data_IF_062497253649
#
_entry.id   IF_062497253649
#
_cell.length_a   1.000
_cell.length_b   1.000
_cell.length_c   1.000
_cell.angle_alpha   90.00
_cell.angle_beta   90.00
_cell.angle_gamma   90.00
#
_symmetry.space_group_name_H-M   'P 1'
#
loop_
_entity.id
_entity.type
_entity.pdbx_description
1 polymer ?
#
# COMPACT_ATOMS: atom_id res chain seq x y z
N UNK A 1 4.79 -35.04 -1.17
CA UNK A 1 4.51 -33.87 -0.60
C UNK A 1 3.18 -33.24 -1.62
N UNK A 2 1.68 -33.45 -1.31
CA UNK A 2 1.01 -32.31 -1.77
C UNK A 2 1.56 -30.74 -1.71
N UNK A 3 0.53 -30.11 -2.64
CA UNK A 3 0.84 -28.66 -2.80
C UNK A 3 0.21 -27.77 -1.24
N UNK A 4 -1.00 -28.52 -0.76
CA UNK A 4 -1.58 -28.37 0.49
C UNK A 4 -0.81 -28.54 1.52
N UNK A 5 0.25 -29.42 1.69
CA UNK A 5 0.96 -29.92 2.42
C UNK A 5 2.18 -28.53 2.72
N UNK A 6 2.62 -28.97 1.60
CA UNK A 6 4.01 -27.35 1.73
C UNK A 6 3.82 -26.44 1.82
N UNK A 7 2.44 -25.88 1.69
CA UNK A 7 1.66 -24.60 2.09
C UNK A 7 1.41 -24.66 3.32
N UNK A 8 0.69 -25.41 4.05
CA UNK A 8 0.67 -25.42 5.76
C UNK A 8 2.50 -25.39 6.45
N UNK A 9 3.18 -26.04 5.12
CA UNK A 9 4.57 -26.12 6.13
C UNK A 9 5.15 -24.87 6.18
N UNK A 10 5.52 -24.46 5.00
CA UNK A 10 5.93 -22.80 4.88
C UNK A 10 5.40 -21.50 5.56
N UNK A 11 3.70 -21.96 6.11
CA UNK A 11 2.66 -20.83 6.52
C UNK A 11 3.42 -21.26 8.07
N UNK A 12 3.74 -21.96 8.52
CA UNK A 12 3.97 -22.48 9.89
C UNK A 12 5.90 -21.73 10.43
N UNK A 13 6.17 -21.80 9.33
CA UNK A 13 7.56 -21.14 9.59
C UNK A 13 7.46 -20.13 9.45
N UNK A 14 6.67 -19.04 8.32
CA UNK A 14 6.42 -17.41 8.61
C UNK A 14 5.98 -17.57 10.21
N UNK A 15 4.78 -18.29 10.82
CA UNK A 15 3.93 -17.58 11.84
C UNK A 15 5.53 -17.62 13.21
N UNK A 16 5.92 -18.80 12.86
CA UNK A 16 7.03 -19.06 13.63
C UNK A 16 8.28 -17.97 13.77
N UNK A 17 8.42 -17.48 12.35
CA UNK A 17 9.89 -16.30 12.43
C UNK A 17 8.91 -15.22 12.52
N UNK A 18 7.81 -14.80 12.47
CA UNK A 18 7.09 -13.38 13.32
C UNK A 18 6.78 -13.48 14.62
N UNK A 19 6.42 -14.38 15.53
CA UNK A 19 6.65 -14.77 16.52
C UNK A 19 8.37 -14.31 17.16
N UNK A 20 9.32 -15.24 16.74
CA UNK A 20 10.07 -15.19 17.60
C UNK A 20 11.08 -13.63 16.97
N UNK A 21 10.83 -12.92 16.09
CA UNK A 21 11.33 -11.65 15.19
C UNK A 21 10.46 -10.36 15.95
N UNK A 22 9.66 -10.54 16.54
CA UNK A 22 8.61 -9.24 17.67
C UNK A 22 8.24 -8.33 16.90
N UNK A 23 8.33 -8.38 15.61
CA UNK A 23 8.41 -7.70 14.78
C UNK A 23 7.37 -7.66 13.43
N UNK A 24 6.68 -6.83 13.12
CA UNK A 24 5.53 -7.23 11.51
C UNK A 24 7.49 -7.24 10.07
N UNK A 25 7.05 -8.42 9.41
CA UNK A 25 8.53 -8.22 8.43
C UNK A 25 8.12 -7.22 7.47
N UNK A 26 9.50 -6.72 6.65
CA UNK A 26 9.22 -5.83 6.32
C UNK A 26 9.80 -6.58 4.88
N UNK A 27 8.53 -7.09 4.02
CA UNK A 27 8.98 -7.74 2.84
C UNK A 27 9.30 -6.52 1.38
N UNK A 28 10.57 -6.42 1.04
CA UNK A 28 11.01 -5.74 -0.04
C UNK A 28 10.49 -6.72 -1.53
N UNK A 29 9.76 -6.22 -1.30
CA UNK A 29 9.04 -7.00 -2.90
C UNK A 29 8.97 -6.17 -3.72
N UNK A 30 10.38 -6.18 -5.07
CA UNK A 30 10.69 -5.81 -5.99
C UNK A 30 9.32 -5.15 -7.21
N UNK A 31 9.09 -4.31 -7.30
CA UNK A 31 7.95 -3.92 -8.30
C UNK A 31 7.21 -4.28 -9.04
N UNK A 32 8.26 -5.36 -10.05
CA UNK A 32 7.83 -6.45 -11.10
C UNK A 32 6.87 -7.46 -10.91
N UNK A 33 7.37 -7.94 -9.15
CA UNK A 33 6.25 -8.74 -8.88
C UNK A 33 4.62 -8.67 -8.76
N UNK A 34 5.04 -7.51 -7.60
CA UNK A 34 3.94 -6.87 -7.50
C UNK A 34 2.63 -6.45 -8.65
N UNK A 35 3.18 -5.87 -9.99
CA UNK A 35 2.78 -5.53 -11.06
C UNK A 35 2.19 -6.78 -12.12
N UNK A 36 3.23 -8.07 -12.07
CA UNK A 36 2.88 -9.13 -12.87
C UNK A 36 1.96 -10.39 -12.25
N UNK A 37 1.91 -10.55 -11.06
CA UNK A 37 1.12 -11.62 -10.45
C UNK A 37 0.47 -10.96 -9.15
N UNK A 38 0.33 -9.71 -8.77
CA UNK A 38 -0.81 -9.36 -7.86
C UNK A 38 -1.52 -8.45 -8.08
N UNK A 39 -1.45 -7.70 -9.47
CA UNK A 39 -2.18 -6.96 -10.37
C UNK A 39 -1.85 -5.45 -9.41
N UNK A 40 -0.81 -5.28 -8.86
CA UNK A 40 -0.86 -4.23 -8.08
C UNK A 40 -0.53 -3.19 -8.89
N UNK A 41 -0.70 -1.87 -8.26
CA UNK A 41 -0.80 -0.71 -9.03
C UNK A 41 0.95 -0.14 -8.74
N UNK A 42 1.19 0.29 -10.44
CA UNK A 42 2.56 1.56 -9.96
C UNK A 42 2.49 2.98 -9.08
N UNK A 43 3.77 2.92 -9.10
CA UNK A 43 3.69 4.16 -8.27
C UNK A 43 2.72 5.38 -8.88
N UNK A 44 2.87 5.52 -9.63
CA UNK A 44 1.42 6.55 -10.42
C UNK A 44 -0.34 6.45 -9.89
N UNK A 45 -0.33 4.45 -10.43
CA UNK A 45 -1.63 4.38 -10.27
C UNK A 45 -1.75 4.18 -8.80
N UNK A 46 -0.91 4.07 -7.69
CA UNK A 46 -1.29 3.84 -6.72
C UNK A 46 -1.38 5.15 -5.68
N UNK A 47 -0.62 6.75 -6.83
CA UNK A 47 -1.36 7.86 -6.14
C UNK A 47 -2.32 8.09 -6.70
N UNK A 48 -2.84 8.26 -7.76
CA UNK A 48 -3.53 8.37 -8.41
C UNK A 48 -4.86 7.44 -7.64
N UNK A 49 -4.90 6.22 -6.86
CA UNK A 49 -5.70 5.70 -5.76
C UNK A 49 -5.87 6.30 -4.77
N UNK A 50 -4.65 6.57 -3.86
CA UNK A 50 -4.42 7.68 -2.89
C UNK A 50 -5.39 8.75 -3.14
N UNK A 51 -4.95 9.58 -3.79
CA UNK A 51 -6.00 11.07 -4.39
C UNK A 51 -7.52 10.47 -4.16
N UNK A 52 -7.85 9.62 -4.98
CA UNK A 52 -9.48 9.27 -5.33
C UNK A 52 -9.82 9.10 -3.71
N UNK A 53 -8.90 7.86 -2.93
CA UNK A 53 -10.23 7.59 -1.75
C UNK A 53 -9.70 8.27 -0.36
N UNK A 54 -8.98 9.49 -0.30
CA UNK A 54 -8.27 10.29 0.64
C UNK A 54 -9.27 12.15 0.33
N UNK A 55 -10.57 11.88 1.22
CA UNK A 55 -11.21 13.41 0.95
C UNK A 55 -10.45 14.42 1.64
N UNK A 56 -9.33 14.58 2.26
CA UNK A 56 -8.39 15.86 2.49
C UNK A 56 -7.17 15.60 1.56
N UNK A 57 -7.59 14.99 0.47
CA UNK A 57 -6.91 15.38 -0.84
C UNK A 57 -7.51 16.08 -1.81
N UNK A 58 -7.62 17.20 -2.05
CA UNK A 58 -8.47 18.43 -2.99
C UNK A 58 -8.51 18.32 -3.99
N UNK A 59 -6.72 17.60 -4.59
CA UNK A 59 -7.20 17.39 -5.80
C UNK A 59 -6.72 16.15 -6.52
N UNK A 60 -7.16 16.23 -7.79
CA UNK A 60 -6.10 15.25 -8.64
C UNK A 60 -4.88 14.77 -8.98
N UNK A 61 -4.60 13.26 -9.18
CA UNK A 61 -2.94 13.18 -8.91
C UNK A 61 -2.33 14.17 -9.96
N UNK A 62 -3.23 14.21 -11.24
CA UNK A 62 -2.82 15.34 -12.52
C UNK A 62 -1.73 16.74 -11.91
N UNK A 63 -3.31 17.24 -11.35
CA UNK A 63 -2.70 18.75 -10.64
C UNK A 63 -0.94 18.39 -10.02
N UNK A 64 -0.81 17.86 -9.00
CA UNK A 64 0.21 17.16 -8.36
C UNK A 64 1.31 16.88 -8.95
N UNK A 65 1.21 16.12 -9.75
CA UNK A 65 1.84 15.67 -11.06
C UNK A 65 2.32 16.55 -12.09
N UNK A 66 1.79 17.81 -11.80
CA UNK A 66 2.02 19.41 -12.60
C UNK A 66 3.19 20.12 -12.00
N UNK A 67 2.78 19.91 -10.44
CA UNK A 67 3.27 21.03 -9.50
C UNK A 67 4.66 19.98 -8.61
N UNK A 68 4.55 19.10 -8.92
CA UNK A 68 5.91 18.48 -8.31
C UNK A 68 6.78 17.48 -9.44
N UNK A 69 8.10 17.47 -9.86
CA UNK A 69 8.72 16.61 -10.24
C UNK A 69 9.36 15.10 -9.75
N UNK A 70 9.14 14.95 -8.59
CA UNK A 70 9.43 13.93 -8.14
C UNK A 70 7.95 13.19 -7.89
N UNK A 71 7.38 12.07 -7.91
CA UNK A 71 6.10 11.27 -7.56
C UNK A 71 6.82 11.11 -5.81
N UNK A 72 7.73 10.55 -5.14
CA UNK A 72 8.39 10.69 -3.87
C UNK A 72 7.19 11.86 -2.97
N UNK A 73 8.00 13.09 -3.43
CA UNK A 73 7.42 14.30 -3.07
C UNK A 73 5.87 14.41 -2.53
N UNK A 74 5.26 14.02 -3.96
CA UNK A 74 3.64 13.52 -4.05
C UNK A 74 3.34 12.73 -2.78
N UNK A 75 4.04 11.36 -2.73
CA UNK A 75 3.47 10.62 -1.99
C UNK A 75 3.84 10.98 -0.30
N UNK A 76 4.62 12.00 -0.10
CA UNK A 76 5.18 12.49 1.27
C UNK A 76 3.97 13.64 1.43
N UNK A 77 3.28 15.05 0.74
CA UNK A 77 1.96 15.25 0.66
C UNK A 77 0.81 14.86 1.03
N UNK A 78 0.66 13.18 0.25
CA UNK A 78 -0.59 12.50 0.24
C UNK A 78 -0.52 11.63 1.97
N UNK A 79 0.72 11.31 2.13
CA UNK A 79 0.76 11.05 4.09
C UNK A 79 0.22 12.12 4.38
N UNK A 80 0.56 13.10 4.54
CA UNK A 80 0.36 14.26 5.87
C UNK A 80 -1.67 14.23 5.61
N UNK A 81 -1.97 14.33 4.29
CA UNK A 81 -3.35 14.49 4.60
C UNK A 81 -4.04 13.05 4.73
N UNK A 82 -3.51 12.25 4.86
CA UNK A 82 -4.00 10.88 5.48
C UNK A 82 -3.62 10.75 6.99
N UNK A 83 -3.04 11.03 7.62
CA UNK A 83 -2.67 11.33 9.00
C UNK A 83 -3.77 12.34 9.28
N UNK A 84 -4.13 13.32 8.93
CA UNK A 84 -4.93 14.12 9.22
C UNK A 84 -6.86 13.80 9.42
N UNK A 85 -6.40 13.10 7.64
CA UNK A 85 -7.88 12.55 8.02
C UNK A 85 -8.13 11.27 8.72
N UNK A 86 -6.95 10.55 9.41
CA UNK A 86 -7.34 9.07 9.68
C UNK A 86 -7.21 10.04 11.28
N UNK A 87 -6.47 10.75 11.76
CA UNK A 87 -6.47 11.39 13.25
C UNK A 87 -7.84 11.78 13.43
N UNK A 88 -8.40 12.44 12.36
CA UNK A 88 -10.10 13.24 12.71
C UNK A 88 -11.28 11.82 12.77
N UNK A 89 -10.97 10.75 12.48
CA UNK A 89 -11.66 9.50 12.40
C UNK A 89 -12.74 9.66 11.04
N UNK A 90 -12.57 10.54 10.06
CA UNK A 90 -13.13 11.02 8.86
C UNK A 90 -12.90 9.85 7.77
N UNK A 91 -12.24 8.62 8.28
CA UNK A 91 -12.03 7.93 7.16
C UNK A 91 -12.83 6.76 7.06
N UNK A 92 -13.91 6.55 6.61
CA UNK A 92 -14.94 5.51 5.58
C UNK A 92 -14.25 4.93 4.70
N UNK A 93 -13.27 3.72 4.32
CA UNK A 93 -13.04 2.86 3.75
C UNK A 93 -14.11 2.13 2.64
N UNK A 94 -14.09 3.20 1.84
CA UNK A 94 -14.93 2.50 0.51
C UNK A 94 -14.60 1.29 -0.29
N UNK A 95 -14.71 0.52 0.13
CA UNK A 95 -14.48 -0.99 -0.77
C UNK A 95 -15.78 -1.02 -0.82
N UNK A 96 -16.34 -0.21 -1.93
CA UNK A 96 -17.64 -0.65 -2.98
C UNK A 96 -17.40 -2.22 -3.74
N UNK A 97 -17.98 -3.10 -3.68
CA UNK A 97 -17.73 -4.25 -4.56
C UNK A 97 -17.99 -3.81 -5.80
#
# INVERSE_FOLDING_TARGET
MSYEQYQAEVCEDIKTCLQDMGCQPILFIGSGISKRYFGAPNWEQLLRYLANICPEIQHEFVYYKQKYRDPIEIGQIFTESFREGMGLGRWKGSVSS
#
